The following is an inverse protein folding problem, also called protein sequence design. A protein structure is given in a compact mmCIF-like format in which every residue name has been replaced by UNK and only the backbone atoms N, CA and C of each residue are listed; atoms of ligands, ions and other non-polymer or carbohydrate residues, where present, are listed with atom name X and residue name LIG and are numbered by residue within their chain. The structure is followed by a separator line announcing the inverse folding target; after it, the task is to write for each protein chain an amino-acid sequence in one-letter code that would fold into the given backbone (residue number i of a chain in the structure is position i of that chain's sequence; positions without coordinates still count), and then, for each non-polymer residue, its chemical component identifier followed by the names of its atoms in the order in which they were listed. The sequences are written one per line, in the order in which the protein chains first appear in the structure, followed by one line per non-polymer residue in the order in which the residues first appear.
data_IF_780771765647
#
_entry.id   IF_780771765647
#
_cell.length_a   1.000
_cell.length_b   1.000
_cell.length_c   1.000
_cell.angle_alpha   90.00
_cell.angle_beta   90.00
_cell.angle_gamma   90.00
#
_symmetry.space_group_name_H-M   'P 1'
#
loop_
_entity.id
_entity.type
_entity.pdbx_description
1 polymer ?
#
# COMPACT_ATOMS: atom_id res chain seq x y z
N UNK A 1 11.17 -36.17 16.29
CA UNK A 1 10.66 -35.62 15.10
C UNK A 1 11.21 -34.18 15.18
N UNK A 2 12.09 -33.54 13.96
CA UNK A 2 12.80 -32.82 13.95
C UNK A 2 12.13 -31.63 12.44
N UNK A 3 12.05 -30.17 12.99
CA UNK A 3 12.08 -29.26 11.72
C UNK A 3 10.96 -28.49 11.82
N UNK A 4 11.30 -27.27 12.27
CA UNK A 4 10.97 -26.21 12.17
C UNK A 4 9.58 -25.39 11.32
N UNK A 5 9.02 -25.30 13.21
CA UNK A 5 8.33 -23.85 12.88
C UNK A 5 9.44 -22.36 13.19
N UNK A 6 9.46 -21.91 11.79
CA UNK A 6 10.23 -20.43 11.75
C UNK A 6 9.75 -19.42 12.69
N UNK A 7 10.57 -19.00 13.52
CA UNK A 7 10.40 -17.78 14.41
C UNK A 7 9.07 -16.87 13.26
N UNK A 8 8.11 -16.31 13.87
CA UNK A 8 7.28 -15.32 13.13
C UNK A 8 8.19 -14.14 12.75
N UNK A 9 8.58 -13.64 11.86
CA UNK A 9 9.83 -13.05 11.91
C UNK A 9 9.75 -11.56 12.79
N UNK A 10 9.44 -10.88 13.79
CA UNK A 10 9.41 -9.54 14.64
C UNK A 10 9.70 -8.45 13.92
N UNK A 11 8.78 -8.36 13.29
CA UNK A 11 8.90 -7.04 11.82
C UNK A 11 9.32 -6.24 12.94
N UNK A 12 10.30 -5.34 13.39
CA UNK A 12 10.56 -4.29 13.73
C UNK A 12 10.28 -3.28 13.89
N UNK A 13 8.93 -2.98 14.45
CA UNK A 13 8.25 -1.73 14.57
C UNK A 13 8.85 -0.59 15.06
N UNK A 14 9.18 0.24 14.39
CA UNK A 14 9.80 1.73 14.21
C UNK A 14 9.12 3.36 13.90
N UNK A 15 9.53 3.95 15.18
CA UNK A 15 8.66 5.09 14.82
C UNK A 15 9.21 6.13 14.14
N UNK A 16 8.74 6.66 12.52
CA UNK A 16 9.29 7.18 11.72
C UNK A 16 8.06 8.43 11.51
N UNK A 17 9.30 9.60 11.64
CA UNK A 17 8.56 10.76 11.17
C UNK A 17 7.91 11.13 9.81
N UNK A 18 6.78 11.43 10.16
CA UNK A 18 5.52 11.31 8.95
C UNK A 18 6.02 12.33 8.02
N UNK A 19 6.26 13.21 8.03
CA UNK A 19 7.07 14.37 6.97
C UNK A 19 8.47 13.31 5.68
N UNK A 20 9.06 12.17 6.66
CA UNK A 20 10.39 11.52 5.70
C UNK A 20 9.38 10.46 4.74
N UNK A 21 7.95 10.41 4.96
CA UNK A 21 7.35 8.81 4.26
C UNK A 21 6.67 9.60 3.05
N UNK A 22 6.90 9.27 1.75
CA UNK A 22 6.36 9.39 0.52
C UNK A 22 5.29 8.41 0.23
N UNK A 23 4.91 8.78 -0.67
CA UNK A 23 3.60 8.06 -0.77
C UNK A 23 3.46 8.10 -2.59
N UNK A 24 3.79 6.85 -3.43
CA UNK A 24 4.11 6.62 -4.26
C UNK A 24 2.84 6.77 -5.36
N UNK A 25 1.78 5.70 -4.89
CA UNK A 25 0.61 5.77 -5.42
C UNK A 25 -0.64 6.29 -4.60
N UNK A 26 -1.00 7.58 -4.41
CA UNK A 26 -1.89 8.51 -3.80
C UNK A 26 -2.96 7.66 -4.37
N UNK A 27 -3.99 7.45 -3.37
CA UNK A 27 -5.20 7.24 -3.25
C UNK A 27 -6.37 8.32 -3.41
N UNK A 28 -7.40 8.47 -3.99
CA UNK A 28 -8.59 9.81 -3.34
C UNK A 28 -9.34 8.57 -2.39
N UNK A 29 -9.94 9.44 -1.42
CA UNK A 29 -10.47 8.39 -0.66
C UNK A 29 -11.98 9.25 -0.22
N UNK A 30 -13.16 9.00 0.14
CA UNK A 30 -14.29 9.77 0.75
C UNK A 30 -14.44 10.39 1.88
N UNK A 31 -14.21 11.94 1.97
CA UNK A 31 -14.09 12.30 3.29
C UNK A 31 -14.44 11.95 4.72
N UNK A 32 -15.79 11.25 4.62
CA UNK A 32 -16.82 10.82 5.56
C UNK A 32 -16.08 9.68 6.01
N UNK A 33 -15.31 8.56 5.51
CA UNK A 33 -14.73 7.06 5.59
C UNK A 33 -13.05 8.04 6.54
N UNK A 34 -12.76 9.18 5.89
CA UNK A 34 -11.37 9.27 6.44
C UNK A 34 -11.63 10.07 7.68
N UNK A 35 -12.84 10.79 8.25
CA UNK A 35 -13.19 11.67 9.47
C UNK A 35 -13.22 10.09 10.48
N UNK A 36 -14.09 9.36 10.12
CA UNK A 36 -14.54 8.29 10.67
C UNK A 36 -12.85 7.37 11.10
N UNK A 37 -12.20 7.59 10.57
CA UNK A 37 -10.83 6.69 10.28
C UNK A 37 -9.84 7.62 11.34
N UNK A 38 -10.08 8.89 11.15
CA UNK A 38 -9.37 9.91 12.08
C UNK A 38 -9.67 9.79 13.79
N UNK A 39 -11.06 9.63 13.75
CA UNK A 39 -11.37 9.81 15.07
C UNK A 39 -11.34 8.63 15.49
N UNK A 40 -11.29 7.46 15.16
CA UNK A 40 -10.94 6.25 15.61
C UNK A 40 -9.72 6.15 15.49
N UNK A 41 -8.61 6.33 15.25
CA UNK A 41 -7.63 6.57 15.68
C UNK A 41 -6.53 7.78 16.76
N UNK A 42 -8.08 8.65 16.67
CA UNK A 42 -7.75 9.67 18.14
C UNK A 42 -7.98 8.77 19.27
N UNK A 43 -8.95 8.17 18.89
CA UNK A 43 -9.41 7.44 20.71
C UNK A 43 -8.94 6.54 20.99
N UNK A 44 -8.32 4.62 20.12
CA UNK A 44 -8.12 3.96 20.55
C UNK A 44 -6.27 3.89 19.87
N UNK A 45 -5.90 4.73 19.21
CA UNK A 45 -4.67 4.87 18.58
C UNK A 45 -4.74 3.79 16.97
N UNK A 46 -3.10 3.52 17.27
CA UNK A 46 -3.05 3.34 16.01
C UNK A 46 -2.76 1.09 15.91
N UNK A 47 -3.92 1.03 15.94
CA UNK A 47 -3.87 -0.79 15.71
C UNK A 47 -2.87 -1.77 15.41
N UNK A 48 -2.69 -1.38 13.93
CA UNK A 48 -1.36 -1.85 12.81
C UNK A 48 -0.71 -0.70 12.76
N UNK A 49 0.53 -0.97 12.39
CA UNK A 49 1.95 -0.57 12.28
C UNK A 49 1.74 0.25 10.77
N UNK A 50 2.03 1.09 9.96
CA UNK A 50 2.39 1.07 8.81
C UNK A 50 3.45 0.53 8.01
N UNK A 51 3.25 -0.32 6.81
CA UNK A 51 4.33 -0.88 6.18
C UNK A 51 5.26 0.44 4.86
N UNK A 52 6.56 0.27 5.43
CA UNK A 52 7.52 1.44 4.74
C UNK A 52 8.74 0.77 3.98
N UNK A 53 9.31 1.00 3.26
CA UNK A 53 10.60 0.89 2.44
C UNK A 53 11.45 1.67 2.78
N UNK A 54 12.80 1.73 3.23
CA UNK A 54 13.90 2.64 2.68
C UNK A 54 13.99 3.19 1.40
N UNK A 55 14.10 4.30 1.01
CA UNK A 55 14.43 5.02 -0.37
C UNK A 55 15.80 4.89 0.25
N UNK A 56 16.89 4.18 -1.08
CA UNK A 56 17.95 4.11 -1.23
C UNK A 56 18.79 5.57 -1.86
N UNK A 57 19.51 6.72 -1.12
CA UNK A 57 20.55 7.42 -1.86
C UNK A 57 19.56 8.85 -0.82
N UNK A 58 19.21 8.26 -0.20
CA UNK A 58 18.59 9.91 0.91
C UNK A 58 19.64 10.23 1.99
N UNK A 59 19.73 11.57 2.16
CA UNK A 59 20.36 11.85 3.76
C UNK A 59 19.67 13.03 3.73
N UNK A 60 19.22 12.84 4.78
CA UNK A 60 18.54 11.78 5.93
C UNK A 60 17.88 11.29 5.31
N UNK A 61 17.32 9.32 5.59
CA UNK A 61 17.20 8.74 5.33
C UNK A 61 15.58 8.60 5.40
N UNK A 62 15.09 8.58 3.62
CA UNK A 62 13.20 8.71 3.93
C UNK A 62 13.00 7.55 3.70
N UNK A 63 11.69 7.42 3.17
CA UNK A 63 10.97 5.92 3.17
C UNK A 63 9.87 5.70 2.60
N UNK A 64 9.74 5.17 1.57
CA UNK A 64 8.36 5.15 0.34
C UNK A 64 7.54 3.85 1.20
N UNK A 65 6.08 4.13 1.33
CA UNK A 65 4.91 4.08 1.69
C UNK A 65 4.65 2.88 1.03
N UNK A 66 4.27 1.57 1.34
CA UNK A 66 4.17 0.41 0.75
C UNK A 66 2.38 0.24 1.23
N UNK A 67 2.54 0.28 2.69
CA UNK A 67 0.95 0.30 2.81
C UNK A 67 0.33 1.26 4.28
N UNK A 68 -0.90 2.01 4.06
CA UNK A 68 -1.01 2.06 5.26
C UNK A 68 -1.72 3.96 4.78
N UNK A 69 -1.64 4.30 3.81
CA UNK A 69 -1.90 5.67 3.82
C UNK A 69 -3.09 6.32 3.97
N UNK A 70 -4.11 5.84 4.50
CA UNK A 70 -5.35 6.38 5.63
C UNK A 70 -4.88 6.46 7.06
N UNK A 71 -3.75 5.81 7.33
CA UNK A 71 -3.40 5.69 8.72
C UNK A 71 -2.14 7.57 8.91
N UNK A 72 -1.69 6.77 7.58
CA UNK A 72 -0.58 8.28 7.85
C UNK A 72 -1.19 9.58 7.35
N UNK A 73 -1.64 9.94 6.77
CA UNK A 73 -3.13 10.90 6.52
C UNK A 73 -3.52 11.02 8.05
N UNK A 74 -4.18 10.08 8.71
CA UNK A 74 -5.15 10.22 9.85
C UNK A 74 -3.87 10.79 11.07
N UNK A 75 -2.73 10.63 10.83
CA UNK A 75 -1.56 11.06 12.27
C UNK A 75 -1.36 12.46 11.70
N UNK A 76 -1.09 12.42 10.11
CA UNK A 76 -0.68 13.87 9.91
C UNK A 76 -2.14 14.88 10.03
N UNK A 77 -3.10 14.27 9.88
CA UNK A 77 -4.37 15.05 10.48
C UNK A 77 -4.70 15.40 11.95
N UNK A 78 -3.94 14.51 12.56
CA UNK A 78 -3.74 14.65 14.12
C UNK A 78 -2.69 15.51 14.82
N UNK A 79 -2.10 15.91 13.78
CA UNK A 79 -0.77 16.81 13.97
C UNK A 79 0.64 15.74 14.70
N UNK A 80 0.31 14.53 14.47
CA UNK A 80 1.42 13.53 15.14
C UNK A 80 2.84 13.30 14.03
N UNK A 81 4.02 14.00 14.70
CA UNK A 81 5.50 14.14 14.14
C UNK A 81 5.83 12.66 13.75
N UNK A 82 5.07 11.30 14.25
CA UNK A 82 6.13 9.95 14.27
C UNK A 82 4.97 8.96 14.38
N UNK A 83 4.55 8.34 13.54
CA UNK A 83 4.02 7.12 13.19
C UNK A 83 4.91 5.85 13.30
N UNK A 84 3.80 5.02 14.11
CA UNK A 84 4.76 3.13 14.01
C UNK A 84 5.04 2.96 12.81
N UNK A 85 5.89 2.21 12.58
CA UNK A 85 6.38 1.86 10.93
C UNK A 85 6.76 0.21 10.97
N UNK A 86 7.04 -0.68 10.07
CA UNK A 86 7.43 -1.68 9.86
C UNK A 86 8.10 -1.25 8.72
N UNK A 87 9.33 -1.30 8.79
CA UNK A 87 10.60 -1.20 7.52
C UNK A 87 10.67 -2.83 6.88
N UNK A 88 10.16 -2.40 5.45
CA UNK A 88 11.11 -3.98 4.82
C UNK A 88 12.03 -3.48 3.92
N UNK A 89 13.01 -4.72 3.39
CA UNK A 89 13.68 -4.23 2.31
C UNK A 89 13.07 -4.60 0.95
N UNK A 90 12.66 -3.56 0.04
CA UNK A 90 11.95 -3.46 -1.33
C UNK A 90 12.66 -2.23 -1.73
N UNK A 91 12.98 -2.64 -3.26
CA UNK A 91 13.50 -1.23 -4.16
C UNK A 91 12.08 -0.53 -4.66
N UNK A 92 12.05 0.73 -5.01
CA UNK A 92 10.82 1.48 -5.67
C UNK A 92 10.00 0.97 -6.04
N UNK A 93 10.92 -0.01 -7.63
CA UNK A 93 9.77 -0.27 -8.13
C UNK A 93 8.42 -1.76 -7.19
N UNK A 94 9.38 -2.61 -6.58
CA UNK A 94 8.78 -3.92 -5.40
C UNK A 94 7.71 -3.23 -4.51
N UNK A 95 7.93 -1.59 -3.68
CA UNK A 95 6.87 -1.11 -3.15
C UNK A 95 5.74 -0.26 -4.47
N UNK A 96 6.31 0.21 -5.61
CA UNK A 96 5.10 0.04 -6.27
C UNK A 96 4.19 -0.60 -6.66
N UNK A 97 5.06 -2.08 -6.97
CA UNK A 97 3.92 -3.33 -7.16
C UNK A 97 3.08 -4.01 -5.88
N UNK A 98 3.46 -3.16 -4.54
CA UNK A 98 3.06 -3.96 -3.38
C UNK A 98 1.97 -3.01 -3.32
N UNK A 99 2.26 -1.74 -3.32
CA UNK A 99 1.00 -0.76 -3.39
C UNK A 99 -0.02 -0.95 -4.47
N UNK A 100 0.41 -1.31 -5.65
CA UNK A 100 -0.81 -1.25 -7.02
C UNK A 100 -1.50 -3.07 -6.29
N UNK A 101 -1.08 -3.79 -6.00
CA UNK A 101 -1.33 -4.65 -5.41
C UNK A 101 -2.68 -4.94 -4.10
N UNK A 102 -1.88 -3.95 -3.16
CA UNK A 102 -2.88 -3.78 -2.47
C UNK A 102 -4.35 -2.49 -2.53
N UNK A 103 -3.97 -1.99 -3.27
CA UNK A 103 -4.99 -1.01 -3.90
C UNK A 103 -6.35 -1.68 -4.94
N UNK A 104 -5.90 -3.43 -5.48
CA UNK A 104 -6.03 -4.19 -6.18
C UNK A 104 -7.13 -5.50 -5.82
N UNK A 105 -6.86 -5.34 -4.23
CA UNK A 105 -7.32 -6.38 -3.20
C UNK A 105 -7.90 -6.11 -1.77
N UNK A 106 -8.40 -4.56 -2.46
CA UNK A 106 -9.52 -4.33 -1.48
C UNK A 106 -11.02 -4.10 -1.75
N UNK A 107 -11.53 -5.18 -1.22
CA UNK A 107 -13.11 -5.53 -1.32
C UNK A 107 -14.24 -4.33 -1.72
N UNK A 108 -14.09 -2.91 -1.71
CA UNK A 108 -14.58 -1.50 -2.44
C UNK A 108 -13.35 -1.15 -3.33
N UNK A 109 -13.26 -1.59 -4.00
CA UNK A 109 -12.91 -0.93 -5.69
C UNK A 109 -14.00 -0.42 -6.62
N UNK A 110 -13.63 0.61 -7.31
CA UNK A 110 -14.56 1.50 -8.01
C UNK A 110 -13.58 0.45 -9.28
N UNK A 111 -14.06 0.59 -10.33
CA UNK A 111 -13.85 -0.07 -11.59
C UNK A 111 -12.76 0.43 -12.11
N UNK A 112 -12.75 1.73 -12.24
CA UNK A 112 -12.18 3.07 -13.05
C UNK A 112 -10.90 3.14 -12.23
N UNK A 113 -10.73 2.75 -10.62
CA UNK A 113 -9.52 2.77 -10.18
C UNK A 113 -8.77 1.29 -10.36
N UNK A 114 -9.55 -0.10 -10.18
CA UNK A 114 -8.97 -1.09 -11.23
C UNK A 114 -8.13 -1.07 -11.94
N UNK A 115 -9.17 -0.59 -13.31
CA UNK A 115 -8.80 -0.29 -14.32
C UNK A 115 -7.41 0.53 -14.42
N UNK A 116 -6.95 1.41 -13.77
CA UNK A 116 -5.92 2.09 -13.29
C UNK A 116 -5.08 1.41 -12.75
N UNK A 117 -5.31 0.75 -11.99
CA UNK A 117 -3.94 -0.23 -11.23
C UNK A 117 -3.61 -1.44 -12.19
N UNK A 118 -4.03 -2.00 -13.05
CA UNK A 118 -4.42 -2.70 -14.12
C UNK A 118 -3.23 -2.29 -15.07
N UNK A 119 -3.73 -1.16 -15.65
CA UNK A 119 -2.92 -0.54 -16.59
C UNK A 119 -1.31 -0.33 -16.06
N UNK A 120 -1.51 0.24 -14.82
CA UNK A 120 0.19 0.56 -14.35
C UNK A 120 0.62 -0.45 -14.07
N UNK A 121 0.38 -1.06 -13.86
CA UNK A 121 1.17 -3.27 -13.11
C UNK A 121 1.70 -3.69 -15.37
N UNK A 122 0.56 -3.28 -16.07
CA UNK A 122 0.76 -3.58 -17.53
C UNK A 122 2.35 -2.75 -18.14
N UNK A 123 2.07 -1.19 -17.84
CA UNK A 123 2.64 -0.70 -18.29
C UNK A 123 4.43 -1.06 -17.83
N UNK A 124 4.47 -1.70 -16.80
CA UNK A 124 5.42 -2.45 -16.05
C UNK A 124 6.05 -3.72 -16.73
N UNK A 125 5.17 -4.27 -17.21
CA UNK A 125 5.69 -5.51 -18.09
C UNK A 125 5.03 -6.59 -17.62
N UNK A 126 4.22 -6.38 -16.84
CA UNK A 126 3.21 -7.83 -16.41
C UNK A 126 2.61 -7.70 -16.67
N UNK A 127 2.37 -9.39 -17.15
CA UNK A 127 1.22 -9.92 -17.89
C UNK A 127 0.11 -10.03 -17.42
N UNK A 128 -1.23 -10.05 -17.98
CA UNK A 128 -2.63 -10.58 -17.16
C UNK A 128 -2.45 -11.71 -16.23
N UNK A 129 -2.05 -12.56 -16.47
CA UNK A 129 -1.66 -13.77 -15.66
C UNK A 129 -0.96 -13.17 -14.58
N UNK A 130 0.17 -13.11 -14.58
CA UNK A 130 1.00 -12.67 -13.46
C UNK A 130 -0.01 -11.46 -12.45
N UNK A 131 -0.56 -10.59 -13.10
CA UNK A 131 -1.38 -9.46 -12.51
C UNK A 131 -2.39 -10.35 -11.45
N UNK A 132 -2.84 -11.08 -12.38
CA UNK A 132 -4.36 -11.62 -11.52
C UNK A 132 -3.70 -12.57 -10.54
N UNK A 133 -2.88 -13.30 -10.55
CA UNK A 133 -2.42 -14.31 -9.21
C UNK A 133 -1.36 -13.31 -8.30
N UNK A 134 -1.10 -12.10 -8.39
CA UNK A 134 -0.79 -11.39 -7.45
C UNK A 134 -1.88 -10.44 -6.49
N UNK A 135 -3.05 -9.96 -7.24
CA UNK A 135 -4.05 -9.31 -7.18
C UNK A 135 -5.09 -10.84 -6.33
N UNK A 136 -5.27 -12.15 -6.56
CA UNK A 136 -6.14 -12.97 -6.40
C UNK A 136 -7.45 -13.16 -6.85
N UNK A 137 -7.38 -12.43 -8.85
CA UNK A 137 -8.38 -12.90 -9.46
C UNK A 137 -8.07 -13.37 -10.84
N UNK A 138 -8.82 -14.21 -11.50
CA UNK A 138 -8.96 -15.02 -12.56
C UNK A 138 -8.03 -13.85 -13.91
N UNK A 139 -7.16 -14.44 -14.82
CA UNK A 139 -6.91 -13.67 -15.66
C UNK A 139 -8.27 -13.26 -16.75
N UNK A 140 -9.18 -13.69 -17.23
CA UNK A 140 -10.77 -13.39 -17.23
C UNK A 140 -11.03 -11.89 -17.20
N UNK A 141 -10.80 -11.62 -15.55
CA UNK A 141 -11.35 -10.76 -14.59
C UNK A 141 -10.21 -9.35 -14.97
N UNK A 142 -8.56 -9.61 -15.31
CA UNK A 142 -7.98 -8.81 -15.47
C UNK A 142 -8.43 -8.41 -16.90
N UNK A 143 -8.45 -8.96 -17.47
CA UNK A 143 -8.30 -8.36 -19.37
C UNK A 143 -9.91 -8.26 -19.48
N UNK A 144 -10.83 -8.45 -19.08
CA UNK A 144 -12.33 -7.68 -18.85
C UNK A 144 -12.13 -6.55 -18.69
N UNK A 145 -11.56 -5.95 -17.32
CA UNK A 145 -10.97 -5.10 -16.51
C UNK A 145 -10.23 -4.01 -17.84
N UNK A 146 -9.40 -4.79 -17.76
CA UNK A 146 -8.21 -3.75 -19.12
C UNK A 146 -8.62 -3.28 -20.18
N UNK A 147 -9.43 -4.32 -21.02
CA UNK A 147 -10.22 -3.95 -21.83
C UNK A 147 -11.53 -2.73 -22.31
N UNK A 148 -12.41 -2.74 -20.74
CA UNK A 148 -12.92 -1.45 -20.83
C UNK A 148 -11.86 0.51 -20.63
N UNK A 149 -10.67 -0.13 -20.73
CA UNK A 149 -9.93 1.48 -20.99
C UNK A 149 -9.40 1.86 -22.40
N UNK A 150 -9.59 0.78 -23.18
CA UNK A 150 -9.35 0.56 -24.69
C UNK A 150 -10.84 0.96 -25.47
N UNK A 151 -12.35 0.42 -24.79
CA UNK A 151 -13.36 0.99 -25.17
C UNK A 151 -13.71 2.31 -24.79
N UNK A 152 -13.37 3.28 -24.01
CA UNK A 152 -14.08 4.47 -23.51
C UNK A 152 -13.02 5.44 -24.25
#
# INVERSE_FOLDING_TARGET
MPDDMEPISQKQVTLIPTERIRVLNPRIRNGRTFEAMVENIARIGLKRPITVAPRAGTDPQEYDLVCGQGRLEAFIELKQDRIPAIVIEADESDCLVMSLVENCARRQHNPIDLMREIGALRQRGYNDRQIGEKIGVSTEYVNMIAGLLEKG
#
